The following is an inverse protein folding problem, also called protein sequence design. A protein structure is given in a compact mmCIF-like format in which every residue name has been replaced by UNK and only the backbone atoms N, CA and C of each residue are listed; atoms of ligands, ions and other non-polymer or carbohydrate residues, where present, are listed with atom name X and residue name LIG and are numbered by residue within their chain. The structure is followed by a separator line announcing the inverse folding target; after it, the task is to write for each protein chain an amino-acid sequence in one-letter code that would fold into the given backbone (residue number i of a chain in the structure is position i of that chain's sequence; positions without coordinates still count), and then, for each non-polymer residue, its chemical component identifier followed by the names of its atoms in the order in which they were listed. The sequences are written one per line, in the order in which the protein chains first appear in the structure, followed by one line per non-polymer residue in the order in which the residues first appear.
data_IF_616359498764
#
_entry.id   IF_616359498764
#
_cell.length_a   1.000
_cell.length_b   1.000
_cell.length_c   1.000
_cell.angle_alpha   90.00
_cell.angle_beta   90.00
_cell.angle_gamma   90.00
#
_symmetry.space_group_name_H-M   'P 1'
#
loop_
_entity.id
_entity.type
_entity.pdbx_description
1 polymer ?
#
# COMPACT_ATOMS: atom_id res chain seq x y z
N UNK A 1 -28.20 -5.30 -23.18
CA UNK A 1 -27.36 -4.69 -21.95
C UNK A 1 -26.20 -4.03 -22.68
N UNK A 2 -26.37 -3.14 -22.35
CA UNK A 2 -24.82 -1.48 -22.56
C UNK A 2 -23.77 -2.16 -21.60
N UNK A 3 -22.58 -2.59 -22.07
CA UNK A 3 -21.62 -3.25 -21.58
C UNK A 3 -21.16 -1.21 -20.78
N UNK A 4 -21.28 -1.09 -20.08
CA UNK A 4 -20.77 0.37 -19.52
C UNK A 4 -18.93 0.12 -19.79
N UNK A 5 -18.46 1.09 -20.90
CA UNK A 5 -17.13 0.72 -21.16
C UNK A 5 -16.42 1.41 -20.22
N UNK A 6 -15.87 0.44 -19.18
CA UNK A 6 -15.05 1.40 -18.17
C UNK A 6 -13.87 1.99 -19.11
N UNK A 7 -13.04 2.97 -18.25
CA UNK A 7 -12.38 4.16 -18.31
C UNK A 7 -10.71 3.29 -18.79
N UNK A 8 -10.04 3.35 -20.36
CA UNK A 8 -9.17 2.63 -20.47
C UNK A 8 -8.16 3.48 -19.34
N UNK A 9 -7.47 2.17 -19.10
CA UNK A 9 -6.22 2.41 -18.06
C UNK A 9 -4.90 2.46 -18.98
N UNK A 10 -4.26 4.10 -18.44
CA UNK A 10 -2.66 3.72 -19.45
C UNK A 10 -1.79 3.55 -18.68
N UNK A 11 -1.43 2.17 -18.34
CA UNK A 11 -0.33 1.57 -17.78
C UNK A 11 1.09 2.57 -17.90
N UNK A 12 1.30 2.75 -18.94
CA UNK A 12 2.69 3.55 -19.38
C UNK A 12 2.59 5.12 -18.73
N UNK A 13 1.64 5.89 -19.14
CA UNK A 13 1.64 7.48 -19.02
C UNK A 13 1.22 7.77 -18.04
N UNK A 14 0.37 7.48 -17.05
CA UNK A 14 -0.18 7.45 -15.95
C UNK A 14 0.26 6.73 -14.15
N UNK A 15 0.17 5.58 -14.73
CA UNK A 15 0.19 4.53 -13.65
C UNK A 15 1.78 4.64 -13.20
N UNK A 16 2.56 4.05 -13.98
CA UNK A 16 3.68 4.27 -13.81
C UNK A 16 4.52 5.19 -13.40
N UNK A 17 4.54 6.52 -13.76
CA UNK A 17 4.55 7.62 -13.40
C UNK A 17 4.43 7.65 -11.92
N UNK A 18 3.17 7.71 -11.70
CA UNK A 18 2.80 7.55 -10.30
C UNK A 18 3.46 6.47 -8.85
N UNK A 19 3.79 5.35 -9.84
CA UNK A 19 4.56 4.94 -8.84
C UNK A 19 6.22 5.16 -8.93
N UNK A 20 6.67 5.76 -9.70
CA UNK A 20 7.80 6.17 -9.43
C UNK A 20 8.16 7.51 -8.57
N UNK A 21 6.94 8.19 -8.75
CA UNK A 21 6.75 9.25 -7.05
C UNK A 21 6.69 8.93 -6.07
N UNK A 22 5.95 7.51 -6.07
CA UNK A 22 5.56 6.98 -4.42
C UNK A 22 7.12 6.05 -4.02
N UNK A 23 7.81 6.12 -4.97
CA UNK A 23 8.75 5.43 -4.67
C UNK A 23 9.98 6.31 -4.03
N UNK A 24 10.24 7.41 -4.20
CA UNK A 24 10.63 8.24 -3.87
C UNK A 24 10.43 9.09 -2.17
N UNK A 25 9.29 9.35 -2.50
CA UNK A 25 8.35 9.89 -0.94
C UNK A 25 8.41 8.61 0.04
N UNK A 26 8.35 7.07 -0.23
CA UNK A 26 8.62 6.13 0.30
C UNK A 26 9.77 5.76 0.86
N UNK A 27 11.41 5.98 0.37
CA UNK A 27 12.32 6.90 0.78
C UNK A 27 12.73 7.64 1.34
N UNK A 28 12.05 8.93 1.34
CA UNK A 28 11.90 9.84 2.08
C UNK A 28 11.18 9.56 3.30
N UNK A 29 10.20 8.94 3.52
CA UNK A 29 9.57 8.76 4.89
C UNK A 29 10.09 8.13 5.42
N UNK A 30 11.09 6.94 5.27
CA UNK A 30 11.98 5.59 5.75
C UNK A 30 13.40 6.55 6.17
N UNK A 31 13.44 7.93 5.69
CA UNK A 31 14.86 8.40 6.17
C UNK A 31 14.48 9.17 7.41
N UNK A 32 12.97 9.92 7.38
CA UNK A 32 12.52 10.75 8.60
C UNK A 32 12.32 10.02 9.45
N UNK A 33 12.09 8.63 9.14
CA UNK A 33 11.62 7.68 10.60
C UNK A 33 12.81 7.39 11.37
N UNK A 34 13.95 6.69 10.35
CA UNK A 34 15.08 5.96 10.81
C UNK A 34 15.85 7.52 11.95
N UNK A 35 15.54 8.56 11.99
CA UNK A 35 16.10 9.67 12.86
C UNK A 35 15.72 9.63 14.31
N UNK A 36 14.82 8.76 14.58
CA UNK A 36 14.39 8.54 15.63
C UNK A 36 14.69 7.09 16.12
N UNK A 37 14.39 7.25 17.43
CA UNK A 37 14.39 5.82 18.37
C UNK A 37 13.34 4.87 17.70
N UNK A 38 13.65 3.65 18.02
CA UNK A 38 12.68 3.20 18.03
C UNK A 38 11.25 3.13 18.96
N UNK A 39 11.56 3.33 19.99
CA UNK A 39 9.82 4.34 20.62
C UNK A 39 9.27 3.00 20.94
N UNK A 40 9.42 1.76 21.49
CA UNK A 40 8.41 1.00 21.74
C UNK A 40 7.19 1.08 22.34
N UNK A 41 7.16 2.02 23.24
CA UNK A 41 5.92 1.82 23.91
C UNK A 41 4.88 2.87 23.04
N UNK A 42 5.33 3.62 21.63
CA UNK A 42 4.06 3.91 21.09
C UNK A 42 3.67 2.81 20.02
N UNK A 43 4.29 2.11 20.26
CA UNK A 43 3.54 0.47 19.35
C UNK A 43 2.61 -0.23 20.30
N UNK A 44 2.51 0.01 21.83
CA UNK A 44 1.81 -0.42 22.43
C UNK A 44 0.98 0.23 23.33
N UNK A 45 -0.47 -0.76 23.62
CA UNK A 45 -1.59 0.20 24.70
C UNK A 45 -0.30 0.69 25.91
N UNK A 46 -1.24 1.87 26.02
CA UNK A 46 -1.35 2.26 28.02
C UNK A 46 -0.42 3.52 27.65
N UNK A 47 -0.26 4.43 26.52
CA UNK A 47 0.12 5.82 26.58
C UNK A 47 -0.82 6.72 25.83
N UNK A 48 -1.98 6.02 26.06
CA UNK A 48 -3.21 6.89 25.95
C UNK A 48 -4.40 6.66 27.17
N UNK A 49 -4.65 8.21 28.08
CA UNK A 49 -5.74 7.15 29.39
C UNK A 49 -6.83 7.22 28.72
N UNK A 50 -7.10 7.80 27.89
CA UNK A 50 -8.48 8.10 27.17
C UNK A 50 -8.88 6.66 26.21
N UNK A 51 -8.11 6.19 25.30
CA UNK A 51 -8.16 5.55 24.63
C UNK A 51 -7.25 4.21 24.85
N UNK A 52 -7.33 3.26 26.42
CA UNK A 52 -6.66 2.60 27.04
C UNK A 52 -5.98 1.43 25.81
N UNK A 53 -7.38 0.64 25.27
CA UNK A 53 -6.83 -0.07 24.55
C UNK A 53 -6.18 0.10 23.17
N UNK A 54 -5.64 1.46 22.97
CA UNK A 54 -5.21 1.28 21.54
C UNK A 54 -3.51 2.14 21.80
N UNK A 55 -2.69 1.65 21.13
CA UNK A 55 -1.59 1.93 20.50
C UNK A 55 -1.27 3.47 19.93
N UNK A 56 -0.38 4.62 20.33
CA UNK A 56 -0.44 5.97 19.81
C UNK A 56 -0.27 5.56 18.65
N UNK A 57 0.57 4.62 17.97
CA UNK A 57 0.72 4.55 16.01
C UNK A 57 -1.04 4.31 15.81
N UNK A 58 -1.74 3.53 16.50
CA UNK A 58 -3.30 2.97 15.94
C UNK A 58 -4.14 3.83 16.09
N UNK A 59 -4.23 4.74 17.24
CA UNK A 59 -4.79 5.98 17.45
C UNK A 59 -4.68 6.68 16.16
N UNK A 60 -2.87 7.29 16.36
CA UNK A 60 -3.07 8.15 14.48
C UNK A 60 -3.60 7.78 13.81
N UNK A 61 -3.25 6.61 13.28
CA UNK A 61 -3.16 6.03 11.96
C UNK A 61 -4.72 6.27 11.72
N UNK A 62 -5.65 5.85 12.91
CA UNK A 62 -7.35 5.41 12.67
C UNK A 62 -7.74 7.19 12.71
N UNK A 63 -7.20 8.27 12.89
CA UNK A 63 -7.42 9.62 13.04
C UNK A 63 -7.16 10.26 11.61
N UNK A 64 -5.91 9.74 11.09
CA UNK A 64 -5.96 10.49 10.07
C UNK A 64 -6.64 9.89 8.91
N UNK A 65 -7.12 8.29 8.87
CA UNK A 65 -7.64 7.87 7.90
C UNK A 65 -9.24 8.54 7.55
N UNK A 66 -9.42 8.42 8.98
CA UNK A 66 -10.89 9.26 9.30
C UNK A 66 -10.89 10.23 8.48
N UNK A 67 -10.32 11.15 8.81
CA UNK A 67 -10.22 12.43 8.19
C UNK A 67 -10.17 12.32 6.23
N UNK A 68 -9.32 11.49 6.14
CA UNK A 68 -9.42 10.92 4.63
C UNK A 68 -10.31 10.55 4.13
N UNK A 69 -11.19 9.80 5.07
CA UNK A 69 -12.69 9.00 4.73
C UNK A 69 -13.44 10.55 4.45
N UNK A 70 -13.52 11.07 5.66
CA UNK A 70 -14.12 12.43 5.28
C UNK A 70 -14.38 13.42 4.16
N UNK A 71 -12.66 13.17 4.05
CA UNK A 71 -12.32 13.74 2.33
C UNK A 71 -12.96 12.98 1.13
N UNK A 72 -13.22 11.41 1.22
CA UNK A 72 -13.78 10.92 -0.29
C UNK A 72 -12.93 9.86 -0.72
N UNK A 73 -11.43 9.56 0.04
CA UNK A 73 -9.90 9.13 -0.45
C UNK A 73 -10.42 7.52 -0.73
N UNK A 74 -10.96 6.90 0.31
CA UNK A 74 -11.77 5.76 -0.07
C UNK A 74 -13.18 5.17 -0.64
N UNK A 75 -13.31 6.59 -1.32
CA UNK A 75 -14.26 6.55 -2.26
C UNK A 75 -14.22 6.11 -3.77
N UNK A 76 -12.50 5.52 -4.18
CA UNK A 76 -11.91 5.06 -4.89
C UNK A 76 -11.57 3.58 -4.48
N UNK A 77 -12.40 2.74 -5.50
CA UNK A 77 -12.22 1.36 -4.96
C UNK A 77 -10.41 0.66 -4.98
N UNK A 78 -9.50 1.12 -6.02
CA UNK A 78 -8.40 1.11 -5.17
C UNK A 78 -7.65 1.20 -3.88
N UNK A 79 -8.12 2.27 -3.23
CA UNK A 79 -8.27 2.81 -1.79
C UNK A 79 -8.51 1.76 -1.08
N UNK A 80 -7.42 1.19 -0.09
CA UNK A 80 -8.07 0.32 0.83
C UNK A 80 -7.10 1.13 2.45
N UNK A 81 -8.08 1.11 3.58
CA UNK A 81 -7.61 1.89 4.23
C UNK A 81 -6.98 0.55 6.02
N UNK A 82 -5.86 0.92 6.44
CA UNK A 82 -5.43 0.19 7.81
C UNK A 82 -6.20 -0.01 8.98
N UNK A 83 -7.53 0.55 8.92
CA UNK A 83 -8.48 1.11 9.62
C UNK A 83 -9.91 1.14 9.15
N UNK A 84 -10.69 0.74 9.78
CA UNK A 84 -12.10 0.70 9.90
C UNK A 84 -13.00 1.77 9.48
N UNK A 85 -12.64 2.48 8.54
CA UNK A 85 -13.09 3.67 7.65
C UNK A 85 -14.69 3.54 7.47
N UNK A 86 -15.50 2.40 7.66
CA UNK A 86 -16.81 2.22 6.48
C UNK A 86 -18.10 3.04 7.35
N UNK A 87 -18.60 3.47 6.45
CA UNK A 87 -19.52 4.20 7.25
C UNK A 87 -19.29 5.89 7.53
N UNK A 88 -17.99 6.14 7.23
CA UNK A 88 -18.03 7.83 7.58
C UNK A 88 -18.37 8.50 6.47
N UNK A 89 -18.90 10.03 6.89
CA UNK A 89 -19.85 10.45 6.31
C UNK A 89 -18.80 11.54 5.29
N UNK A 90 -18.94 11.94 4.09
CA UNK A 90 -18.51 12.47 3.58
C UNK A 90 -18.53 14.32 3.84
N UNK A 91 -17.56 14.64 4.07
CA UNK A 91 -17.88 16.72 4.32
C UNK A 91 -17.90 16.95 2.69
N UNK A 92 -17.02 16.61 2.28
CA UNK A 92 -16.84 17.31 0.64
C UNK A 92 -18.23 16.29 -0.11
N UNK A 93 -18.96 17.69 -0.97
CA UNK A 93 -19.86 17.04 -1.58
C UNK A 93 -19.30 17.20 -2.84
N UNK A 94 -19.12 15.70 -3.77
CA UNK A 94 -18.87 15.47 -4.92
C UNK A 94 -19.83 14.17 -5.30
N UNK A 95 -19.66 14.26 -6.69
CA UNK A 95 -20.22 13.25 -7.33
C UNK A 95 -19.29 12.22 -7.06
N UNK A 96 -19.67 10.66 -7.01
CA UNK A 96 -18.52 9.17 -6.95
C UNK A 96 -17.57 9.39 -8.40
N UNK A 97 -16.37 8.60 -8.20
CA UNK A 97 -15.36 9.01 -8.81
C UNK A 97 -15.44 7.95 -9.78
N UNK A 98 -15.63 8.17 -11.63
CA UNK A 98 -15.64 6.96 -12.54
C UNK A 98 -14.32 6.19 -11.83
N UNK A 99 -14.81 5.31 -12.14
CA UNK A 99 -13.91 3.94 -11.07
C UNK A 99 -13.42 2.86 -12.10
N UNK A 100 -12.82 2.61 -12.79
CA UNK A 100 -12.67 1.34 -13.67
C UNK A 100 -12.15 0.26 -12.47
N UNK A 101 -12.01 0.31 -11.82
CA UNK A 101 -11.24 -0.72 -10.47
C UNK A 101 -12.99 -1.31 -10.09
N UNK A 102 -12.91 -2.71 -9.82
CA UNK A 102 -13.91 -3.22 -9.01
C UNK A 102 -13.56 -3.16 -7.34
N UNK A 103 -14.10 -3.10 -6.51
CA UNK A 103 -14.36 -2.86 -5.38
C UNK A 103 -13.70 -4.43 -4.72
N UNK A 104 -12.59 -4.65 -3.94
CA UNK A 104 -12.32 -5.74 -3.72
C UNK A 104 -11.44 -4.86 -1.86
N UNK A 105 -11.81 -5.94 -1.18
CA UNK A 105 -11.33 -5.98 0.54
C UNK A 105 -10.15 -6.54 -0.12
N UNK A 106 -8.98 -5.40 0.92
CA UNK A 106 -7.70 -5.55 0.65
C UNK A 106 -7.29 -6.05 2.08
N UNK A 107 -6.48 -7.69 2.45
CA UNK A 107 -5.57 -7.91 3.37
C UNK A 107 -4.10 -7.47 3.35
N UNK A 108 -4.20 -6.33 2.79
CA UNK A 108 -2.38 -6.19 3.20
C UNK A 108 -2.32 -5.55 4.24
N UNK A 109 -2.92 -4.63 4.89
CA UNK A 109 -2.75 -4.01 5.97
C UNK A 109 -2.02 -4.23 7.66
N UNK A 110 -2.34 -5.28 7.88
CA UNK A 110 -1.85 -6.64 8.95
C UNK A 110 -0.45 -6.96 8.05
N UNK A 111 -0.21 -7.54 6.83
CA UNK A 111 1.36 -7.78 6.40
C UNK A 111 2.05 -6.43 6.40
N UNK A 112 1.83 -5.62 6.04
CA UNK A 112 2.55 -3.95 5.68
C UNK A 112 2.69 -3.91 6.87
N UNK A 113 1.98 -3.48 8.08
CA UNK A 113 2.49 -3.28 9.64
C UNK A 113 3.33 -4.37 10.55
N UNK A 114 2.81 -5.57 9.93
CA UNK A 114 4.09 -6.09 10.72
C UNK A 114 5.42 -6.30 10.52
N UNK A 115 5.30 -6.20 8.62
CA UNK A 115 6.78 -6.25 7.57
C UNK A 115 7.34 -4.85 8.49
N UNK A 116 6.63 -3.74 8.27
CA UNK A 116 7.32 -2.52 8.28
C UNK A 116 7.22 -2.41 10.24
N UNK A 117 6.87 -2.90 11.04
CA UNK A 117 7.59 -3.29 12.63
C UNK A 117 9.30 -3.77 12.47
N UNK A 118 8.78 -5.03 11.82
CA UNK A 118 10.27 -5.73 11.97
C UNK A 118 11.41 -4.97 11.15
N UNK A 119 10.96 -4.57 10.26
CA UNK A 119 12.02 -3.37 9.22
C UNK A 119 12.64 -2.40 10.44
N UNK A 120 11.71 -1.48 11.26
CA UNK A 120 12.04 -0.48 11.84
C UNK A 120 12.83 -1.19 13.33
N UNK A 121 12.90 -2.48 14.01
CA UNK A 121 13.49 -2.98 14.51
C UNK A 121 15.04 -2.98 14.48
N UNK A 122 15.21 -3.25 12.60
CA UNK A 122 16.91 -3.43 12.48
C UNK A 122 17.46 -2.60 11.85
N UNK A 123 16.50 -1.07 11.48
CA UNK A 123 16.88 -0.26 11.07
C UNK A 123 16.99 1.09 11.98
N UNK A 124 16.17 1.22 13.13
CA UNK A 124 16.08 2.40 13.96
C UNK A 124 17.23 1.66 15.29
N UNK A 125 17.62 3.34 15.31
CA UNK A 125 18.69 2.82 16.74
C UNK A 125 17.16 2.73 18.26
N UNK A 126 17.90 1.61 18.17
CA UNK A 126 17.02 0.79 19.96
C UNK A 126 16.96 1.92 20.94
N UNK A 127 16.12 2.17 21.91
CA UNK A 127 15.87 3.26 23.10
C UNK A 127 14.66 3.63 22.35
N UNK A 128 14.33 4.95 23.70
CA UNK A 128 13.03 5.06 24.29
C UNK A 128 13.52 6.84 24.64
N UNK A 129 12.97 7.63 23.51
CA UNK A 129 12.66 9.19 23.73
C UNK A 129 11.69 9.84 23.65
N UNK A 130 11.36 9.74 25.16
CA UNK A 130 9.65 10.51 25.25
C UNK A 130 8.91 12.10 24.47
N UNK A 131 10.43 12.46 24.84
CA UNK A 131 10.08 13.54 24.02
C UNK A 131 9.82 13.81 22.02
N UNK A 132 10.25 12.21 21.63
CA UNK A 132 9.99 12.45 20.25
C UNK A 132 8.93 11.20 20.20
N UNK A 133 7.96 10.77 20.73
CA UNK A 133 6.84 9.82 20.33
C UNK A 133 6.19 10.77 19.83
N UNK A 134 5.56 11.97 19.30
CA UNK A 134 4.89 12.70 18.72
C UNK A 134 5.06 12.42 17.39
N UNK A 135 6.72 12.94 16.81
CA UNK A 135 7.46 12.65 15.59
C UNK A 135 7.50 11.43 15.02
N UNK A 136 8.15 10.44 16.14
CA UNK A 136 8.07 8.65 15.66
C UNK A 136 6.70 8.53 15.11
N UNK A 137 5.56 8.42 15.85
CA UNK A 137 4.30 8.03 14.98
C UNK A 137 3.67 8.77 13.82
N UNK A 138 4.05 10.24 13.56
CA UNK A 138 3.85 11.03 12.59
C UNK A 138 4.49 10.51 11.42
N UNK A 139 5.71 9.92 11.36
CA UNK A 139 6.80 9.55 10.11
C UNK A 139 6.38 8.02 10.01
N UNK A 140 5.99 7.22 10.97
CA UNK A 140 5.47 6.05 10.80
C UNK A 140 4.09 5.94 10.07
N UNK A 141 3.15 6.95 10.50
CA UNK A 141 1.63 7.12 9.86
C UNK A 141 2.23 7.29 8.52
N UNK A 142 2.56 8.25 8.07
CA UNK A 142 3.25 8.49 6.49
C UNK A 142 3.82 7.78 5.76
N UNK A 143 5.15 7.18 6.63
CA UNK A 143 5.54 5.60 5.72
C UNK A 143 4.46 4.70 5.37
N UNK A 144 3.65 4.48 6.67
CA UNK A 144 3.04 3.26 6.46
C UNK A 144 1.94 3.53 4.92
N UNK A 145 1.63 4.99 5.38
CA UNK A 145 0.01 5.40 4.53
C UNK A 145 0.98 5.47 2.61
N UNK A 146 2.05 6.25 2.58
CA UNK A 146 2.69 5.62 1.28
C UNK A 146 3.43 4.12 0.58
N UNK A 147 3.60 3.32 1.34
CA UNK A 147 3.42 1.87 1.55
C UNK A 147 2.18 1.36 0.82
N UNK A 148 1.08 1.73 1.65
CA UNK A 148 -0.14 1.36 1.52
C UNK A 148 -0.77 1.78 -0.12
N UNK A 149 -0.35 2.87 -0.49
CA UNK A 149 -1.15 3.55 -1.46
C UNK A 149 -0.24 2.83 -2.85
N UNK A 150 1.18 2.65 -2.56
CA UNK A 150 2.18 2.28 -3.55
C UNK A 150 1.64 0.56 -4.08
N UNK A 151 0.88 -0.51 -2.77
CA UNK A 151 0.65 -1.37 -2.81
C UNK A 151 -0.67 -1.21 -3.93
N UNK A 152 -1.45 -0.54 -3.06
CA UNK A 152 -3.13 -0.31 -3.92
C UNK A 152 -3.02 -0.11 -5.42
N UNK A 153 -2.38 0.54 -5.95
CA UNK A 153 -2.28 0.96 -7.43
C UNK A 153 -1.82 -0.31 -7.79
N UNK A 154 -1.58 -1.36 -7.18
CA UNK A 154 -1.56 -3.11 -7.95
C UNK A 154 -2.96 -3.21 -8.66
N UNK A 155 -4.07 -3.30 -8.04
CA UNK A 155 -5.42 -2.82 -8.30
C UNK A 155 -5.30 -2.47 -9.97
N UNK A 156 -5.14 -1.53 -10.14
CA UNK A 156 -4.78 -0.67 -11.34
C UNK A 156 -4.20 -1.04 -12.18
N UNK A 157 -2.99 -1.74 -11.85
CA UNK A 157 -2.35 -2.35 -13.11
C UNK A 157 -2.56 -3.61 -13.18
N UNK A 158 -3.56 -4.56 -12.49
CA UNK A 158 -3.78 -5.65 -12.70
C UNK A 158 -5.49 -5.39 -14.09
N UNK A 159 -5.97 -4.43 -13.69
CA UNK A 159 -7.54 -3.90 -14.02
C UNK A 159 -6.61 -3.43 -15.50
N UNK A 160 -5.63 -2.79 -16.09
CA UNK A 160 -5.03 -2.86 -17.07
C UNK A 160 -4.33 -3.65 -18.34
N UNK A 161 -3.49 -4.29 -17.47
CA UNK A 161 -3.63 -5.68 -17.81
C UNK A 161 -4.57 -6.57 -18.85
N UNK A 162 -5.41 -6.62 -17.66
CA UNK A 162 -6.86 -7.49 -17.69
C UNK A 162 -7.19 -7.11 -18.65
N UNK A 163 -7.34 -5.59 -19.14
CA UNK A 163 -8.05 -4.56 -20.48
C UNK A 163 -7.35 -5.38 -21.60
N UNK A 164 -6.54 -5.58 -21.64
CA UNK A 164 -5.28 -5.21 -22.50
C UNK A 164 -4.85 -6.91 -23.51
N UNK A 165 -5.26 -7.68 -22.13
CA UNK A 165 -5.30 -9.15 -22.56
C UNK A 165 -6.51 -9.99 -21.67
N UNK A 166 -7.73 -9.61 -21.90
CA UNK A 166 -9.18 -10.51 -20.90
C UNK A 166 -9.21 -12.01 -21.32
N UNK A 167 -8.82 -12.28 -22.49
CA UNK A 167 -9.06 -13.55 -22.88
C UNK A 167 -7.65 -14.28 -22.40
N UNK A 168 -6.77 -13.96 -22.70
CA UNK A 168 -5.81 -14.94 -21.80
C UNK A 168 -5.74 -15.22 -20.52
N UNK A 169 -6.41 -14.10 -19.36
CA UNK A 169 -6.49 -14.10 -18.29
C UNK A 169 -7.94 -15.28 -18.27
N UNK A 170 -8.89 -14.94 -18.85
CA UNK A 170 -10.04 -16.20 -18.79
C UNK A 170 -9.19 -17.60 -18.83
N UNK A 171 -8.58 -17.86 -20.06
CA UNK A 171 -8.08 -19.08 -20.46
C UNK A 171 -7.41 -19.55 -18.84
N UNK A 172 -6.50 -19.11 -18.11
CA UNK A 172 -5.99 -19.32 -16.90
C UNK A 172 -7.33 -19.96 -15.89
N UNK A 173 -8.40 -20.01 -16.20
CA UNK A 173 -9.22 -20.46 -15.21
C UNK A 173 -9.08 -20.17 -14.17
N UNK A 174 -8.43 -18.75 -13.54
CA UNK A 174 -8.20 -18.35 -12.39
C UNK A 174 -6.89 -18.96 -11.37
N UNK A 175 -6.26 -20.31 -12.10
CA UNK A 175 -5.07 -20.50 -11.89
C UNK A 175 -4.02 -19.75 -11.67
N UNK A 176 -3.46 -19.68 -10.81
CA UNK A 176 -2.09 -18.84 -9.81
C UNK A 176 -1.11 -19.10 -10.49
N UNK A 177 -0.40 -19.94 -11.23
CA UNK A 177 0.83 -19.61 -11.57
C UNK A 177 0.77 -19.56 -12.95
N UNK A 178 -0.40 -19.61 -13.35
CA UNK A 178 -0.45 -19.68 -15.21
C UNK A 178 -0.86 -17.64 -15.23
N UNK A 179 -1.37 -17.65 -13.72
CA UNK A 179 -2.07 -15.71 -14.31
C UNK A 179 -0.64 -15.41 -13.73
N UNK A 180 0.46 -16.08 -13.23
CA UNK A 180 2.03 -15.07 -13.03
C UNK A 180 2.48 -14.97 -13.89
N UNK A 181 2.58 -15.76 -15.16
CA UNK A 181 2.95 -15.37 -16.19
C UNK A 181 2.85 -14.53 -16.97
N UNK A 182 1.93 -13.76 -16.51
CA UNK A 182 1.24 -12.57 -17.27
C UNK A 182 1.55 -11.52 -16.61
N UNK A 183 1.76 -11.81 -15.24
CA UNK A 183 1.96 -10.38 -13.98
C UNK A 183 3.28 -10.42 -13.72
N UNK A 184 4.08 -11.12 -13.89
CA UNK A 184 5.27 -11.25 -13.13
C UNK A 184 6.13 -10.44 -14.47
N UNK A 185 6.97 -9.57 -14.36
CA UNK A 185 8.18 -9.09 -14.94
C UNK A 185 9.25 -8.81 -14.68
N UNK A 186 10.15 -9.77 -14.28
CA UNK A 186 11.63 -9.69 -14.39
C UNK A 186 12.15 -8.69 -14.26
N UNK A 187 12.53 -7.83 -15.68
CA UNK A 187 13.06 -6.84 -16.12
C UNK A 187 12.51 -5.82 -15.19
N UNK A 188 11.49 -5.67 -15.12
CA UNK A 188 10.83 -4.36 -14.18
C UNK A 188 10.85 -4.66 -12.90
N UNK A 189 10.74 -5.52 -12.20
CA UNK A 189 11.56 -5.97 -10.74
C UNK A 189 12.97 -5.34 -10.73
N UNK A 190 13.33 -6.29 -11.41
CA UNK A 190 15.07 -5.91 -11.19
C UNK A 190 15.42 -3.93 -11.26
N UNK A 191 14.66 -3.54 -12.20
CA UNK A 191 14.61 -2.15 -12.56
C UNK A 191 14.02 -1.42 -11.23
N UNK A 192 13.23 -1.90 -10.59
CA UNK A 192 12.43 -1.34 -9.16
C UNK A 192 13.47 -1.02 -8.27
N UNK A 193 14.25 -2.60 -7.99
CA UNK A 193 15.49 -2.21 -6.86
C UNK A 193 16.68 -1.80 -7.16
N UNK A 194 16.61 -1.78 -8.49
CA UNK A 194 17.75 -0.77 -8.56
C UNK A 194 17.89 0.29 -8.57
N UNK A 195 16.55 0.75 -8.74
CA UNK A 195 15.88 2.43 -8.05
C UNK A 195 15.80 2.80 -6.87
N UNK A 196 15.68 1.58 -6.10
CA UNK A 196 15.12 1.45 -4.74
C UNK A 196 17.04 2.03 -3.91
N UNK A 197 17.86 0.78 -4.65
CA UNK A 197 19.22 1.13 -4.40
C UNK A 197 19.52 2.38 -4.16
N UNK A 198 19.45 3.33 -5.75
CA UNK A 198 20.25 4.22 -6.26
C UNK A 198 19.41 5.11 -4.85
N UNK A 199 18.09 5.43 -5.00
CA UNK A 199 17.47 6.36 -3.36
C UNK A 199 17.99 6.50 -2.45
N UNK A 200 18.14 4.84 -2.42
CA UNK A 200 18.53 4.78 -0.57
C UNK A 200 20.43 5.48 -0.69
N UNK A 201 20.93 5.01 -1.36
CA UNK A 201 22.29 5.78 -1.17
C UNK A 201 22.15 7.44 -1.59
N UNK A 202 21.72 8.04 -2.14
CA UNK A 202 21.28 9.47 -2.39
C UNK A 202 20.57 10.04 -1.22
N UNK A 203 19.67 9.33 -0.21
CA UNK A 203 19.28 9.66 1.26
C UNK A 203 20.16 9.33 1.70
N UNK A 204 21.60 8.60 1.95
CA UNK A 204 22.00 8.24 2.83
C UNK A 204 21.50 7.15 3.97
N UNK A 205 21.00 6.13 3.33
CA UNK A 205 20.38 4.97 3.62
C UNK A 205 20.96 3.94 3.18
N UNK A 206 21.07 2.29 3.84
CA UNK A 206 21.74 0.91 3.47
C UNK A 206 20.75 0.79 2.15
N UNK A 207 21.46 0.49 1.20
CA UNK A 207 20.55 0.23 -0.26
C UNK A 207 19.75 -1.09 0.07
N UNK A 208 20.56 -2.24 1.08
CA UNK A 208 20.07 -3.47 1.24
C UNK A 208 18.53 -3.57 1.82
N UNK A 209 18.51 -2.91 2.90
CA UNK A 209 17.46 -2.28 3.84
C UNK A 209 15.79 -1.65 3.41
N UNK A 210 16.39 -0.66 2.13
CA UNK A 210 15.69 0.01 1.20
C UNK A 210 15.21 -0.99 0.10
N UNK A 211 15.84 -1.95 -0.63
CA UNK A 211 15.66 -2.81 -1.28
C UNK A 211 14.65 -3.97 -0.94
N UNK A 212 14.59 -4.06 0.55
CA UNK A 212 13.87 -5.17 0.92
C UNK A 212 12.21 -4.90 1.05
N UNK A 213 12.20 -3.55 1.61
CA UNK A 213 10.90 -3.01 1.64
C UNK A 213 10.11 -2.75 0.59
N UNK A 214 10.76 -2.41 -1.01
CA UNK A 214 10.56 -2.63 -2.42
C UNK A 214 10.32 -4.35 -2.79
N UNK A 215 11.05 -5.29 -2.19
CA UNK A 215 10.74 -6.62 -2.22
C UNK A 215 9.43 -7.07 -1.95
N UNK A 216 9.37 -6.75 -0.76
CA UNK A 216 7.96 -6.45 0.07
C UNK A 216 6.67 -5.88 -0.74
N UNK A 217 7.21 -4.86 -1.33
CA UNK A 217 6.02 -4.58 -1.91
C UNK A 217 5.51 -5.09 -3.39
N UNK A 218 6.37 -5.31 -4.21
CA UNK A 218 6.38 -6.37 -5.11
C UNK A 218 5.46 -7.65 -4.70
N UNK A 219 6.28 -8.60 -3.81
CA UNK A 219 5.62 -9.44 -3.68
C UNK A 219 3.82 -9.26 -3.32
N UNK A 220 3.58 -8.75 -2.78
CA UNK A 220 2.23 -8.11 -1.57
C UNK A 220 1.32 -7.55 -2.74
N UNK A 221 2.14 -6.52 -4.05
CA UNK A 221 1.51 -6.32 -5.30
C UNK A 221 1.13 -7.43 -6.33
N UNK A 222 1.97 -8.25 -6.00
CA UNK A 222 2.01 -9.31 -6.91
C UNK A 222 0.14 -10.59 -6.80
N UNK A 223 0.20 -10.43 -4.99
CA UNK A 223 -0.62 -11.46 -4.89
C UNK A 223 -2.07 -10.47 -5.01
N UNK A 224 -2.44 -9.16 -4.61
CA UNK A 224 -3.07 -8.43 -4.92
C UNK A 224 -3.72 -8.19 -6.33
N UNK A 225 -2.99 -8.12 -7.06
CA UNK A 225 -2.63 -8.47 -8.16
C UNK A 225 -3.99 -9.87 -8.98
N UNK A 226 -3.23 -11.14 -8.29
CA UNK A 226 -3.82 -12.28 -8.74
C UNK A 226 -5.11 -12.11 -8.14
N UNK A 227 -5.27 -11.97 -6.72
CA UNK A 227 -6.41 -11.60 -5.95
C UNK A 227 -7.98 -10.84 -6.49
N UNK A 228 -7.35 -9.94 -7.10
CA UNK A 228 -8.15 -8.86 -8.13
C UNK A 228 -8.71 -8.90 -9.31
N UNK A 229 -7.63 -10.06 -9.80
CA UNK A 229 -8.17 -10.73 -11.39
C UNK A 229 -8.92 -11.86 -11.36
N UNK A 230 -8.70 -12.69 -10.44
CA UNK A 230 -9.65 -13.61 -9.61
C UNK A 230 -11.53 -13.10 -9.23
N UNK A 231 -11.15 -12.18 -8.60
CA UNK A 231 -12.45 -11.30 -8.65
C UNK A 231 -12.94 -11.03 -10.16
N UNK A 232 -12.02 -10.21 -10.96
CA UNK A 232 -12.62 -9.36 -11.99
C UNK A 232 -13.40 -10.70 -12.95
N UNK A 233 -12.99 -12.40 -12.74
CA UNK A 233 -12.92 -13.05 -13.46
C UNK A 233 -14.43 -13.65 -12.84
N UNK A 234 -14.77 -13.56 -12.02
CA UNK A 234 -15.80 -14.08 -11.36
C UNK A 234 -15.71 -15.04 -10.48
N UNK A 235 -14.25 -15.49 -10.17
CA UNK A 235 -14.07 -16.69 -9.08
C UNK A 235 -14.35 -15.82 -7.86
N UNK A 236 -15.03 -16.37 -7.12
CA UNK A 236 -15.37 -16.80 -5.67
C UNK A 236 -14.47 -17.30 -4.86
N UNK A 237 -13.87 -16.95 -4.57
CA UNK A 237 -12.95 -17.90 -3.39
C UNK A 237 -11.33 -16.93 -3.16
N UNK A 238 -10.73 -16.20 -2.14
CA UNK A 238 -9.90 -16.45 -1.71
C UNK A 238 -9.15 -17.51 -1.08
N UNK A 239 -8.83 -18.24 -1.96
CA UNK A 239 -8.02 -19.52 -1.27
C UNK A 239 -7.38 -19.07 0.02
N UNK A 240 -7.39 -19.89 1.24
CA UNK A 240 -6.49 -19.32 2.41
C UNK A 240 -5.30 -20.21 2.11
#
# INVERSE_FOLDING_TARGET
MTTASHPSLDLAGSIRPGLDILANEIVIALKKRVRFQLNLPVYEPGLLPAHPGQSLLDYQLATVERQHAELGRFAFAEQDAFTNVAGVAFILQRDPPDNPVELMPSRAGDRIKTFYFDWLKTNCQHGIDEGTFGETVTSDVVSLLAIMERVNLGKLVAESKYQSMPDAFRETGGDRDQMLEFIVRKDRETAVRDMAAELAENYGLPPASVVSVFDFMIDTTVDIEVDYLRLRMGFNGFDK
#
